data_IF_731589153711
#
_entry.id   IF_731589153711
#
_cell.length_a   1.000
_cell.length_b   1.000
_cell.length_c   1.000
_cell.angle_alpha   90.00
_cell.angle_beta   90.00
_cell.angle_gamma   90.00
#
_symmetry.space_group_name_H-M   'P 1'
#
loop_
_entity.id
_entity.type
_entity.pdbx_description
1 polymer ?
#
# COMPACT_ATOMS: atom_id res chain seq x y z
N UNK A 1 1.25 -28.59 13.09
CA UNK A 1 2.06 -27.95 11.85
C UNK A 1 1.66 -28.89 10.80
N UNK A 2 1.52 -27.70 9.98
CA UNK A 2 0.57 -28.33 8.48
C UNK A 2 2.04 -28.15 7.31
N UNK A 3 2.07 -29.00 6.53
CA UNK A 3 3.17 -28.73 5.92
C UNK A 3 3.08 -28.80 4.37
N UNK A 4 3.38 -27.81 3.66
CA UNK A 4 3.26 -27.45 2.11
C UNK A 4 3.72 -28.85 1.35
N UNK A 5 2.84 -29.46 -0.02
CA UNK A 5 3.03 -30.38 -0.33
C UNK A 5 3.64 -30.16 -1.58
N UNK A 6 4.16 -29.42 -1.92
CA UNK A 6 4.98 -28.94 -3.43
C UNK A 6 6.56 -28.24 -2.87
N UNK A 7 6.78 -27.79 -1.64
CA UNK A 7 7.81 -27.37 -0.98
C UNK A 7 8.52 -28.24 -0.07
N UNK A 8 7.62 -29.07 0.99
CA UNK A 8 7.84 -29.67 2.07
C UNK A 8 8.08 -29.20 3.18
N UNK A 9 7.99 -27.47 3.18
CA UNK A 9 8.36 -26.84 4.14
C UNK A 9 7.29 -26.86 5.29
N UNK A 10 7.07 -26.77 6.82
CA UNK A 10 6.88 -26.26 7.40
C UNK A 10 6.07 -25.19 7.34
N UNK A 11 4.47 -25.14 7.56
CA UNK A 11 3.44 -23.47 7.78
C UNK A 11 3.54 -23.14 8.91
N UNK A 12 4.04 -22.45 9.18
CA UNK A 12 4.11 -21.28 11.00
C UNK A 12 2.89 -21.08 10.39
N UNK A 13 1.47 -20.89 10.90
CA UNK A 13 0.51 -19.85 10.92
C UNK A 13 -0.53 -20.63 9.79
N UNK A 14 -1.56 -19.73 9.29
CA UNK A 14 -2.11 -19.76 7.97
C UNK A 14 -1.72 -20.22 7.01
N UNK A 15 -1.97 -21.44 5.71
CA UNK A 15 -1.54 -21.70 4.76
C UNK A 15 -1.97 -20.90 3.91
N UNK A 16 -1.23 -20.81 2.97
CA UNK A 16 -1.65 -19.91 1.54
C UNK A 16 -3.13 -20.45 1.31
N UNK A 17 -2.72 -21.72 0.75
CA UNK A 17 -3.81 -22.66 0.11
C UNK A 17 -4.09 -23.61 1.09
N UNK A 18 -5.55 -24.24 1.12
CA UNK A 18 -5.99 -25.37 2.10
C UNK A 18 -6.82 -26.27 0.84
N UNK A 19 -6.95 -27.08 0.25
CA UNK A 19 -8.08 -27.79 -0.71
C UNK A 19 -8.25 -29.20 0.03
N UNK A 20 -9.58 -29.52 0.01
CA UNK A 20 -9.60 -31.05 0.85
C UNK A 20 -9.61 -31.70 -0.38
N UNK A 21 -8.71 -32.34 -0.98
CA UNK A 21 -9.07 -33.24 -1.46
C UNK A 21 -9.04 -34.43 -1.78
N UNK A 22 -9.01 -34.85 -0.21
CA UNK A 22 -8.43 -36.48 0.75
C UNK A 22 -8.96 -36.19 2.30
N UNK A 23 -9.89 -37.47 2.16
CA UNK A 23 -11.02 -37.75 2.82
C UNK A 23 -10.09 -37.94 4.64
N UNK A 24 -8.77 -37.88 4.49
CA UNK A 24 -8.05 -38.00 6.09
C UNK A 24 -6.91 -36.81 6.01
N UNK A 25 -6.41 -35.99 5.35
CA UNK A 25 -6.13 -34.81 5.37
C UNK A 25 -6.03 -33.77 4.36
N UNK A 26 -6.52 -32.55 4.73
CA UNK A 26 -6.23 -31.77 3.58
C UNK A 26 -4.94 -31.04 2.85
N UNK A 27 -5.01 -30.83 1.68
CA UNK A 27 -3.49 -30.39 1.23
C UNK A 27 -3.01 -29.29 1.23
N UNK A 28 -2.09 -29.02 1.39
CA UNK A 28 -1.84 -27.10 1.76
C UNK A 28 -0.19 -26.97 1.60
N UNK A 29 -0.60 -25.72 0.34
CA UNK A 29 0.02 -24.90 0.14
C UNK A 29 0.91 -23.80 0.93
N UNK A 30 1.85 -23.36 0.42
CA UNK A 30 2.58 -22.02 1.62
C UNK A 30 2.51 -20.84 0.65
N UNK A 31 2.17 -20.63 -0.75
CA UNK A 31 2.87 -19.28 -1.40
C UNK A 31 1.97 -20.00 -2.51
N UNK A 32 1.83 -18.61 -3.37
CA UNK A 32 1.88 -18.44 -4.46
C UNK A 32 2.14 -19.47 -5.64
N UNK A 33 3.57 -18.98 -5.56
CA UNK A 33 4.59 -20.37 -6.17
C UNK A 33 4.35 -21.65 -6.20
N UNK A 34 4.01 -21.90 -4.95
CA UNK A 34 3.78 -23.15 -5.01
C UNK A 34 2.22 -23.99 -5.43
N UNK A 35 1.23 -22.99 -5.20
CA UNK A 35 0.44 -23.20 -6.10
C UNK A 35 0.53 -23.01 -7.32
N UNK A 36 0.85 -22.18 -8.16
CA UNK A 36 1.41 -22.13 -9.63
C UNK A 36 1.90 -23.59 -10.02
N UNK A 37 2.82 -23.89 -9.19
CA UNK A 37 4.30 -25.20 -9.73
C UNK A 37 3.18 -26.44 -9.65
N UNK A 38 2.06 -26.51 -8.58
CA UNK A 38 0.99 -27.51 -8.48
C UNK A 38 -0.25 -27.39 -9.00
N UNK A 39 -0.62 -26.79 -9.65
CA UNK A 39 -1.60 -26.08 -10.12
C UNK A 39 -2.40 -27.59 -10.94
N UNK A 40 -1.52 -27.84 -11.72
CA UNK A 40 -1.32 -28.98 -12.99
C UNK A 40 -2.05 -30.11 -12.09
N UNK A 41 -1.54 -29.97 -10.85
CA UNK A 41 -1.88 -31.77 -10.30
C UNK A 41 -3.54 -31.78 -9.54
N UNK A 42 -4.03 -30.45 -9.58
CA UNK A 42 -5.39 -30.55 -9.35
C UNK A 42 -6.20 -30.78 -10.17
N UNK A 43 -7.42 -31.49 -9.56
CA UNK A 43 -8.52 -32.01 -10.23
C UNK A 43 -9.33 -30.97 -10.70
N UNK A 44 -10.41 -31.25 -12.04
CA UNK A 44 -11.14 -30.25 -12.51
C UNK A 44 -12.22 -30.45 -11.33
N UNK A 45 -12.40 -28.84 -10.87
CA UNK A 45 -13.61 -28.34 -10.00
C UNK A 45 -12.99 -28.25 -8.96
N UNK A 46 -11.48 -28.62 -8.52
CA UNK A 46 -11.15 -28.14 -7.19
C UNK A 46 -11.33 -27.34 -6.13
N UNK A 47 -11.96 -26.09 -7.00
CA UNK A 47 -12.49 -24.97 -6.06
C UNK A 47 -13.43 -24.68 -5.44
N UNK A 48 -14.35 -26.04 -5.20
CA UNK A 48 -15.34 -26.60 -4.73
C UNK A 48 -14.91 -26.99 -3.52
N UNK A 49 -14.11 -27.43 -3.41
CA UNK A 49 -12.90 -28.08 -1.97
C UNK A 49 -12.14 -27.48 -1.66
N UNK A 50 -12.01 -25.87 -1.79
CA UNK A 50 -11.30 -25.13 -1.16
C UNK A 50 -11.76 -24.40 0.37
N UNK A 51 -10.41 -25.14 1.08
CA UNK A 51 -10.93 -24.72 2.59
C UNK A 51 -10.61 -23.40 3.08
N UNK A 52 -9.90 -22.27 2.51
CA UNK A 52 -9.66 -20.99 3.31
C UNK A 52 -10.20 -20.09 1.96
N UNK A 53 -10.98 -20.27 1.60
CA UNK A 53 -12.10 -19.49 1.09
C UNK A 53 -11.56 -18.01 1.43
N UNK A 54 -11.95 -17.96 2.81
CA UNK A 54 -11.74 -16.48 3.60
C UNK A 54 -10.68 -15.37 2.62
N UNK A 55 -11.16 -14.33 2.07
CA UNK A 55 -10.60 -12.97 1.49
C UNK A 55 -9.53 -12.99 2.52
N UNK A 56 -8.37 -12.42 1.57
CA UNK A 56 -7.22 -11.57 1.92
C UNK A 56 -7.82 -10.31 2.31
N UNK A 57 -7.82 -9.83 3.90
CA UNK A 57 -8.70 -8.99 4.17
C UNK A 57 -9.50 -8.42 3.53
N UNK A 58 -9.01 -7.19 2.52
CA UNK A 58 -9.35 -6.89 1.37
C UNK A 58 -9.11 -7.38 0.34
N UNK A 59 -10.38 -7.43 -0.78
CA UNK A 59 -10.05 -7.69 -2.01
C UNK A 59 -9.74 -6.64 -2.61
N UNK A 60 -8.47 -6.09 -3.21
CA UNK A 60 -7.88 -4.86 -3.86
C UNK A 60 -8.14 -5.49 -5.41
N UNK A 61 -9.13 -5.20 -6.29
CA UNK A 61 -8.59 -4.91 -6.98
C UNK A 61 -7.32 -4.44 -8.18
N UNK A 62 -6.64 -6.02 -8.89
CA UNK A 62 -5.67 -5.77 -9.28
C UNK A 62 -5.75 -4.98 -10.78
N UNK A 63 -5.35 -3.16 -11.08
CA UNK A 63 -6.10 -2.69 -11.69
C UNK A 63 -4.75 -3.38 -12.69
N UNK A 64 -5.03 -3.34 -14.20
CA UNK A 64 -3.81 -3.43 -15.41
C UNK A 64 -3.63 -1.79 -15.44
N UNK A 65 -2.88 -1.42 -14.93
CA UNK A 65 -2.17 -0.27 -15.01
C UNK A 65 -1.25 -0.21 -16.19
N UNK A 66 -1.75 -0.05 -17.83
CA UNK A 66 -1.25 -0.13 -19.08
C UNK A 66 0.49 0.49 -19.08
N UNK A 67 0.48 1.38 -17.90
CA UNK A 67 2.07 2.21 -17.72
C UNK A 67 2.20 2.14 -16.04
N UNK A 68 3.51 2.39 -15.88
CA UNK A 68 3.70 2.79 -14.47
C UNK A 68 3.80 4.01 -14.85
N UNK A 69 3.09 4.70 -14.73
CA UNK A 69 2.90 6.51 -14.17
C UNK A 69 3.49 6.62 -12.80
N UNK A 70 5.14 7.05 -12.63
CA UNK A 70 5.71 7.30 -11.23
C UNK A 70 4.99 8.71 -11.08
N UNK A 71 3.97 8.63 -10.31
CA UNK A 71 3.19 10.17 -9.47
C UNK A 71 4.56 10.52 -8.46
N UNK A 72 4.84 11.81 -8.43
CA UNK A 72 5.59 12.27 -7.81
C UNK A 72 4.86 12.96 -6.94
N UNK A 73 5.02 12.65 -5.79
CA UNK A 73 4.24 14.12 -4.50
C UNK A 73 5.36 15.02 -4.53
N UNK A 74 4.61 16.31 -4.78
CA UNK A 74 5.12 17.34 -4.97
C UNK A 74 5.16 17.91 -2.84
N UNK A 75 6.24 18.66 -2.75
CA UNK A 75 6.11 19.55 -1.19
C UNK A 75 5.26 20.82 -1.75
N UNK A 76 5.20 21.53 -0.56
CA UNK A 76 4.81 22.76 -0.48
C UNK A 76 5.13 23.78 -1.02
N UNK A 77 6.25 23.91 -1.16
CA UNK A 77 7.09 24.52 -1.93
C UNK A 77 7.00 24.80 -3.55
N UNK A 78 6.97 23.27 -3.47
CA UNK A 78 7.07 23.27 -5.04
C UNK A 78 5.29 22.99 -6.13
N UNK A 79 4.45 22.97 -5.04
CA UNK A 79 3.36 23.77 -5.12
C UNK A 79 3.01 25.17 -5.78
N UNK A 80 3.46 25.96 -4.71
CA UNK A 80 3.50 27.49 -4.77
C UNK A 80 4.10 27.91 -6.29
N UNK A 81 4.97 27.24 -6.42
CA UNK A 81 5.76 27.52 -8.35
C UNK A 81 5.20 26.86 -9.19
N UNK A 82 3.69 26.54 -8.43
CA UNK A 82 3.14 25.88 -10.23
C UNK A 82 2.07 27.43 -10.45
N UNK A 83 1.46 26.96 -11.26
CA UNK A 83 0.31 28.26 -11.78
C UNK A 83 -1.07 27.41 -11.54
N UNK A 84 -1.95 27.89 -11.12
CA UNK A 84 -3.74 27.51 -10.80
C UNK A 84 -3.60 26.37 -11.60
N UNK A 85 -3.78 26.31 -12.67
CA UNK A 85 -3.80 25.41 -13.70
C UNK A 85 -3.22 23.74 -13.68
N UNK A 86 -1.86 24.19 -13.74
CA UNK A 86 -0.97 23.03 -13.13
C UNK A 86 -1.51 22.54 -11.39
N UNK A 87 -1.57 23.26 -10.57
CA UNK A 87 -2.47 22.85 -9.50
C UNK A 87 -3.63 21.73 -9.88
N UNK A 88 -4.44 22.78 -9.93
CA UNK A 88 -5.46 21.89 -10.57
C UNK A 88 -5.49 19.99 -11.02
N UNK A 89 -4.95 20.66 -12.33
CA UNK A 89 -4.30 19.04 -12.75
C UNK A 89 -3.70 17.97 -12.23
N UNK A 90 -2.78 18.70 -11.20
CA UNK A 90 -2.26 18.20 -10.18
C UNK A 90 -2.99 17.13 -9.25
N UNK A 91 -3.98 17.95 -8.58
CA UNK A 91 -4.88 17.77 -7.47
C UNK A 91 -5.56 16.30 -8.21
N UNK A 92 -6.11 16.40 -9.52
CA UNK A 92 -6.63 15.93 -9.98
C UNK A 92 -5.77 14.27 -10.10
N UNK A 93 -4.89 14.62 -10.70
CA UNK A 93 -3.35 13.00 -10.50
C UNK A 93 -3.85 12.43 -9.33
N UNK A 94 -3.64 13.37 -8.16
CA UNK A 94 -3.20 12.83 -7.38
C UNK A 94 -4.49 12.07 -6.94
N UNK A 95 -5.43 12.27 -6.92
CA UNK A 95 -6.88 11.65 -6.12
C UNK A 95 -7.13 10.72 -7.24
N UNK A 96 -6.57 10.57 -8.62
CA UNK A 96 -6.60 8.92 -9.45
C UNK A 96 -6.05 7.74 -8.90
N UNK A 97 -4.43 8.95 -8.33
CA UNK A 97 -3.27 8.27 -7.58
C UNK A 97 -4.02 7.24 -6.07
N UNK A 98 -4.36 8.16 -5.58
CA UNK A 98 -4.82 7.69 -4.07
C UNK A 98 -6.39 6.69 -4.43
N UNK A 99 -6.82 6.90 -5.55
CA UNK A 99 -7.44 5.66 -5.18
C UNK A 99 -7.20 4.24 -5.93
N UNK A 100 -6.04 4.16 -7.09
CA UNK A 100 -5.17 3.44 -6.94
C UNK A 100 -4.45 3.02 -6.24
N UNK A 101 -4.49 3.58 -5.17
CA UNK A 101 -3.46 2.84 -4.12
C UNK A 101 -3.60 3.50 -2.89
N UNK A 102 -4.70 3.38 -1.99
CA UNK A 102 -5.10 3.63 -0.85
C UNK A 102 -3.96 3.51 0.41
N UNK A 103 -3.26 3.23 -0.15
CA UNK A 103 -1.93 3.33 1.17
C UNK A 103 -0.96 4.37 0.57
N UNK A 104 -0.81 5.39 -0.43
CA UNK A 104 -0.58 6.42 -0.52
C UNK A 104 -1.01 7.21 0.05
N UNK A 105 -2.28 7.13 0.56
CA UNK A 105 -3.07 8.42 1.46
C UNK A 105 -2.77 8.59 2.60
N UNK A 106 -1.64 7.53 3.31
CA UNK A 106 -1.59 8.04 4.64
C UNK A 106 0.19 8.54 4.65
N UNK A 107 0.97 7.99 3.60
CA UNK A 107 2.44 9.16 3.08
C UNK A 107 1.72 10.12 2.99
N UNK A 108 0.82 10.80 2.57
CA UNK A 108 0.45 11.92 1.95
C UNK A 108 -0.26 12.44 3.04
N UNK A 109 -1.47 12.11 3.90
CA UNK A 109 -1.48 12.31 5.20
C UNK A 109 -0.29 13.23 6.20
N UNK A 110 0.86 12.43 6.16
CA UNK A 110 2.22 12.15 7.03
C UNK A 110 2.65 13.26 6.35
N UNK A 111 2.60 13.55 5.07
CA UNK A 111 3.85 14.64 4.54
C UNK A 111 2.94 16.41 4.74
N UNK A 112 1.39 16.08 4.75
CA UNK A 112 0.84 17.40 5.21
C UNK A 112 0.98 17.73 6.59
N UNK A 113 1.14 17.13 7.28
CA UNK A 113 1.01 17.17 9.21
C UNK A 113 2.48 17.69 9.13
N UNK A 114 4.26 17.50 8.32
CA UNK A 114 5.03 17.77 8.65
C UNK A 114 4.70 18.71 7.77
N UNK A 115 4.90 19.30 6.56
CA UNK A 115 4.98 20.42 6.17
C UNK A 115 4.24 21.61 6.99
N UNK A 116 2.81 21.63 7.44
CA UNK A 116 1.96 22.38 8.08
C UNK A 116 3.25 22.51 9.78
N UNK A 117 4.01 21.26 10.35
CA UNK A 117 4.63 21.72 11.16
C UNK A 117 5.65 22.46 10.91
N UNK A 118 6.96 22.13 9.89
CA UNK A 118 7.62 22.91 9.56
C UNK A 118 7.32 24.62 9.40
N UNK A 119 6.12 24.61 8.79
CA UNK A 119 5.79 26.14 8.85
C UNK A 119 5.47 27.12 10.51
N UNK A 120 4.66 26.10 11.44
CA UNK A 120 4.64 26.48 12.52
C UNK A 120 6.38 26.97 13.40
N UNK A 121 7.00 26.14 12.99
CA UNK A 121 8.57 25.99 13.47
C UNK A 121 9.04 27.90 12.54
N UNK A 122 8.71 27.50 11.55
CA UNK A 122 9.63 28.64 10.26
C UNK A 122 8.65 30.03 11.18
N UNK A 123 7.17 30.30 11.39
CA UNK A 123 6.69 31.58 11.54
C UNK A 123 7.47 31.80 13.53
N UNK A 124 7.15 31.02 13.95
CA UNK A 124 7.76 31.18 15.45
C UNK A 124 9.13 31.30 15.19
N UNK A 125 10.18 31.14 14.27
CA UNK A 125 11.41 31.63 14.52
C UNK A 125 11.00 33.15 13.94
N UNK A 126 10.59 33.17 12.70
CA UNK A 126 10.22 34.49 12.25
C UNK A 126 10.06 35.47 13.29
N UNK A 127 9.09 35.50 14.37
CA UNK A 127 8.37 36.20 15.44
C UNK A 127 9.32 36.30 16.20
N UNK A 128 10.34 35.34 16.57
CA UNK A 128 10.94 35.22 17.93
C UNK A 128 12.05 36.26 17.45
N UNK A 129 12.53 36.46 16.43
CA UNK A 129 13.96 36.96 15.60
C UNK A 129 13.29 38.56 15.68
N UNK A 130 12.11 39.26 16.17
CA UNK A 130 11.84 40.94 15.55
C UNK A 130 12.10 41.33 17.28
N UNK A 131 11.97 40.28 18.42
CA UNK A 131 11.89 41.07 20.21
C UNK A 131 13.39 41.21 20.12
N UNK A 132 14.46 41.11 19.35
CA UNK A 132 15.67 40.95 20.07
C UNK A 132 16.52 42.02 19.31
N UNK A 133 16.30 43.65 19.27
CA UNK A 133 17.14 44.90 19.24
C UNK A 133 16.17 46.03 19.98
N UNK A 134 16.19 46.26 21.62
CA UNK A 134 15.90 47.32 22.01
C UNK A 134 17.44 47.82 23.04
N UNK A 135 18.33 48.01 22.26
CA UNK A 135 19.43 48.59 22.62
C UNK A 135 18.88 49.91 22.87
N UNK A 136 18.82 50.38 24.32
CA UNK A 136 18.98 51.69 24.47
C UNK A 136 20.02 52.57 24.17
N UNK A 137 19.87 54.16 23.65
CA UNK A 137 20.53 55.02 23.29
C UNK A 137 20.30 56.45 24.02
#
# INVERSE_FOLDING_TARGET
MSQCVCCNQSITGKPWMSVDLNPTQPTHLCRYLCYRDYQTQLPSGWWSSLINREDFNQIRPIPHIATKQTFRLLSHDELLQLSETEQDAYYESLQSTIDLNPMLTEVYEQQESEDRRTQMLEEDWESGSQSSYSEDV
#
